data_IF_615533399314
#
_entry.id   IF_615533399314
#
_cell.length_a   1.000
_cell.length_b   1.000
_cell.length_c   1.000
_cell.angle_alpha   90.00
_cell.angle_beta   90.00
_cell.angle_gamma   90.00
#
_symmetry.space_group_name_H-M   'P 1'
#
loop_
_entity.id
_entity.type
_entity.pdbx_description
1 polymer ?
#
# COMPACT_ATOMS: atom_id res chain seq x y z
N UNK A 1 6.47 3.97 2.91
CA UNK A 1 6.55 3.79 3.79
C UNK A 1 4.91 4.66 4.57
N UNK A 2 5.42 6.06 4.69
CA UNK A 2 4.88 6.85 5.95
C UNK A 2 3.39 7.50 4.80
N UNK A 3 3.69 6.99 3.66
CA UNK A 3 2.21 7.83 2.60
C UNK A 3 1.16 6.84 2.49
N UNK A 4 1.80 5.35 3.15
CA UNK A 4 1.01 4.38 3.06
C UNK A 4 -0.03 4.39 4.10
N UNK A 5 0.35 4.31 4.87
CA UNK A 5 -0.02 4.89 6.60
C UNK A 5 -1.04 5.92 6.66
N UNK A 6 -0.67 6.84 5.94
CA UNK A 6 -1.55 8.36 6.16
C UNK A 6 -2.62 7.95 5.30
N UNK A 7 -2.39 7.26 3.81
CA UNK A 7 -3.72 6.81 3.08
C UNK A 7 -4.60 5.91 3.91
N UNK A 8 -4.21 5.18 4.31
CA UNK A 8 -5.10 4.13 5.20
C UNK A 8 -5.78 4.92 6.43
N UNK A 9 -5.20 5.50 7.32
CA UNK A 9 -5.51 5.99 8.06
C UNK A 9 -6.87 7.07 7.78
N UNK A 10 -6.36 7.63 6.81
CA UNK A 10 -7.49 8.66 5.94
C UNK A 10 -8.76 8.11 5.70
N UNK A 11 -8.40 7.02 5.01
CA UNK A 11 -9.41 6.37 3.79
C UNK A 11 -10.61 5.65 4.95
N UNK A 12 -9.77 5.05 6.09
CA UNK A 12 -10.86 4.10 7.17
C UNK A 12 -12.01 4.27 7.54
N UNK A 13 -12.01 5.80 6.96
CA UNK A 13 -13.64 6.04 7.56
C UNK A 13 -14.12 6.50 6.18
N UNK A 14 -14.26 6.15 5.30
CA UNK A 14 -15.14 6.20 3.81
C UNK A 14 -14.89 4.81 3.40
N UNK A 15 -14.80 4.00 3.79
CA UNK A 15 -14.64 2.28 2.86
C UNK A 15 -15.53 1.90 2.91
N UNK A 16 -16.68 1.98 4.08
CA UNK A 16 -18.17 1.80 4.19
C UNK A 16 -18.83 2.90 4.18
N UNK A 17 -18.80 4.49 3.78
CA UNK A 17 -19.29 5.23 4.19
C UNK A 17 -18.64 6.45 2.81
N UNK A 18 -18.87 5.66 1.71
CA UNK A 18 -18.00 6.01 0.47
C UNK A 18 -18.73 7.77 0.55
N UNK A 19 -17.01 7.90 -0.50
CA UNK A 19 -17.27 9.35 -0.46
C UNK A 19 -17.32 9.64 -2.48
N UNK A 20 -17.93 10.55 -2.84
CA UNK A 20 -17.89 10.85 -4.60
C UNK A 20 -17.77 12.05 -5.07
N UNK A 21 -17.02 12.91 -3.92
CA UNK A 21 -16.38 14.32 -4.13
C UNK A 21 -15.24 14.17 -3.28
N UNK A 22 -14.33 15.42 -3.52
CA UNK A 22 -13.02 15.39 -2.81
C UNK A 22 -12.99 16.68 -1.28
N UNK A 23 -14.42 17.05 -1.04
CA UNK A 23 -15.27 17.96 -0.05
C UNK A 23 -15.06 17.27 1.59
N UNK A 24 -14.51 16.70 1.91
CA UNK A 24 -14.00 15.48 3.02
C UNK A 24 -12.79 16.30 3.80
N UNK A 25 -13.19 16.75 5.27
CA UNK A 25 -12.33 16.68 6.33
C UNK A 25 -10.91 14.85 6.12
N UNK A 26 -9.83 15.37 6.10
CA UNK A 26 -8.62 14.50 6.04
C UNK A 26 -8.46 14.15 7.19
N UNK A 27 -9.01 14.21 8.08
CA UNK A 27 -8.67 13.53 9.59
C UNK A 27 -9.80 13.60 10.39
N UNK A 28 -10.30 12.54 10.99
CA UNK A 28 -11.75 12.91 11.95
C UNK A 28 -11.30 12.02 13.29
N UNK A 29 -12.16 11.94 14.23
CA UNK A 29 -11.87 10.95 15.43
C UNK A 29 -11.50 9.58 15.06
N UNK A 30 -12.62 9.27 13.73
CA UNK A 30 -12.86 7.57 13.84
C UNK A 30 -11.63 7.02 13.23
N UNK A 31 -10.72 7.85 12.64
CA UNK A 31 -9.56 7.38 11.59
C UNK A 31 -8.96 6.66 12.42
N UNK A 32 -8.40 5.22 11.93
CA UNK A 32 -7.31 4.56 12.65
C UNK A 32 -7.01 3.98 11.58
N UNK A 33 -5.67 2.95 11.93
CA UNK A 33 -4.81 1.70 11.44
C UNK A 33 -6.23 0.88 10.79
N UNK A 34 -5.81 0.63 9.87
CA UNK A 34 -6.25 -0.98 9.42
C UNK A 34 -5.08 -2.28 9.03
N UNK A 35 -5.62 -3.56 8.60
CA UNK A 35 -4.73 -4.39 7.86
C UNK A 35 -3.77 -3.71 6.91
N UNK A 36 -3.86 -2.70 6.13
CA UNK A 36 -2.81 -1.77 5.64
C UNK A 36 -1.40 -1.20 6.29
N UNK A 37 -2.34 -0.73 7.41
CA UNK A 37 -1.27 -0.20 7.97
C UNK A 37 -0.15 -1.07 8.77
N UNK A 38 -0.59 -2.39 9.05
CA UNK A 38 -0.14 -2.86 9.86
C UNK A 38 0.48 -4.17 8.86
N UNK A 39 0.28 -4.35 8.04
CA UNK A 39 0.87 -5.03 6.93
C UNK A 39 1.79 -4.80 6.28
N UNK A 40 2.03 -3.28 6.19
CA UNK A 40 3.02 -2.32 5.46
C UNK A 40 3.89 -2.30 6.68
N UNK A 41 3.79 -2.36 7.94
CA UNK A 41 4.77 -2.11 8.79
C UNK A 41 5.31 -3.52 9.03
N UNK A 42 4.67 -4.50 8.72
CA UNK A 42 4.92 -6.02 8.65
C UNK A 42 6.41 -6.12 7.91
N UNK A 43 5.88 -5.70 6.15
CA UNK A 43 7.28 -5.49 5.53
C UNK A 43 8.38 -5.19 5.39
N UNK A 44 8.00 -3.94 6.33
CA UNK A 44 9.21 -2.82 6.87
C UNK A 44 9.89 -3.50 7.88
N UNK A 45 9.19 -4.28 8.96
CA UNK A 45 10.04 -4.96 9.87
C UNK A 45 10.66 -5.96 9.11
N UNK A 46 10.27 -7.09 8.18
CA UNK A 46 10.98 -7.85 7.42
C UNK A 46 12.11 -7.27 6.41
N UNK A 47 12.27 -6.29 6.22
CA UNK A 47 12.89 -5.38 5.27
C UNK A 47 14.36 -4.65 6.11
N UNK A 48 13.90 -4.66 7.64
CA UNK A 48 14.60 -3.77 8.77
C UNK A 48 15.79 -4.95 8.74
N UNK A 49 15.01 -6.40 9.14
CA UNK A 49 16.20 -7.74 9.27
C UNK A 49 17.35 -7.94 8.21
N UNK A 50 16.81 -7.18 7.27
CA UNK A 50 18.00 -7.43 6.10
C UNK A 50 18.06 -8.69 5.36
N UNK A 51 18.81 -9.07 4.84
CA UNK A 51 18.99 -10.24 3.58
C UNK A 51 18.23 -10.06 2.39
N UNK A 52 18.29 -8.94 2.39
CA UNK A 52 17.38 -8.34 0.65
C UNK A 52 17.94 -8.92 -0.48
N UNK A 53 19.06 -9.55 -0.49
CA UNK A 53 19.65 -10.59 -1.56
C UNK A 53 19.36 -12.03 -1.46
N UNK A 54 18.81 -12.39 -0.18
CA UNK A 54 18.46 -13.91 0.02
C UNK A 54 16.84 -13.78 -0.24
N UNK A 55 16.48 -13.41 -1.33
CA UNK A 55 14.85 -13.77 -1.52
C UNK A 55 14.24 -14.91 -0.62
N UNK A 56 14.76 -16.13 -0.60
CA UNK A 56 13.80 -17.30 0.31
C UNK A 56 13.52 -16.77 2.17
N UNK A 57 15.01 -15.80 2.14
CA UNK A 57 15.21 -15.68 3.42
C UNK A 57 14.34 -14.24 4.15
N UNK A 58 14.46 -13.58 2.68
CA UNK A 58 13.75 -12.29 3.01
C UNK A 58 11.97 -13.05 2.55
N UNK A 59 11.71 -13.62 1.71
CA UNK A 59 9.89 -13.63 2.38
C UNK A 59 10.04 -14.68 4.01
N UNK A 60 10.95 -15.85 4.30
CA UNK A 60 10.67 -16.13 5.58
C UNK A 60 10.59 -15.21 6.83
N UNK A 61 11.36 -13.82 6.82
CA UNK A 61 11.08 -12.91 7.25
C UNK A 61 9.66 -12.19 7.11
N UNK A 62 9.14 -11.99 6.11
CA UNK A 62 8.07 -11.47 5.87
C UNK A 62 6.76 -12.64 6.17
N UNK A 63 6.90 -13.61 6.23
CA UNK A 63 5.98 -14.55 7.12
C UNK A 63 5.64 -14.59 8.16
N UNK A 64 7.20 -14.05 9.13
CA UNK A 64 7.13 -14.51 10.16
C UNK A 64 6.19 -12.87 10.76
N UNK A 65 7.06 -11.96 10.77
CA UNK A 65 6.59 -10.17 10.68
C UNK A 65 5.14 -10.24 10.44
N UNK A 66 4.62 -10.57 9.46
CA UNK A 66 2.89 -10.55 9.10
C UNK A 66 2.29 -11.60 10.06
N UNK A 67 2.78 -13.11 10.22
CA UNK A 67 2.30 -13.36 11.16
C UNK A 67 1.90 -13.24 12.79
N UNK A 68 3.02 -12.44 13.00
CA UNK A 68 3.38 -11.71 14.33
C UNK A 68 2.69 -10.37 14.81
N UNK A 69 2.95 -10.04 13.53
CA UNK A 69 1.55 -8.40 13.77
C UNK A 69 0.25 -8.75 13.50
N UNK A 70 -0.23 -9.52 12.71
CA UNK A 70 -1.36 -10.03 12.05
C UNK A 70 -2.21 -10.35 13.27
N UNK A 71 -1.47 -11.48 14.43
CA UNK A 71 -1.69 -11.78 15.90
C UNK A 71 -1.82 -10.71 16.77
N UNK A 72 -0.81 -9.60 16.97
CA UNK A 72 -0.91 -8.93 17.72
C UNK A 72 -2.23 -7.73 17.68
N UNK A 73 -2.63 -7.67 16.12
CA UNK A 73 -3.67 -6.71 15.50
C UNK A 73 -4.58 -7.03 15.09
N UNK A 74 -5.56 -7.97 16.06
CA UNK A 74 -6.63 -8.66 15.60
C UNK A 74 -7.61 -8.08 14.83
N UNK A 75 -8.91 -8.24 14.08
CA UNK A 75 -9.97 -8.19 13.62
C UNK A 75 -9.70 -6.16 12.64
N UNK A 76 -8.85 -6.14 12.30
CA UNK A 76 -8.71 -4.73 11.45
C UNK A 76 -8.57 -4.75 10.41
N UNK A 77 -9.90 -5.95 9.32
CA UNK A 77 -10.24 -5.93 8.12
C UNK A 77 -9.54 -6.90 7.28
N UNK A 78 -8.58 -7.86 8.24
CA UNK A 78 -8.10 -8.77 7.32
C UNK A 78 -9.26 -9.51 6.29
N UNK A 79 -8.92 -10.05 5.27
CA UNK A 79 -9.73 -10.91 4.76
C UNK A 79 -9.91 -12.37 5.34
N UNK A 80 -10.96 -12.98 5.32
CA UNK A 80 -11.29 -14.29 5.80
C UNK A 80 -10.10 -15.64 5.36
N UNK A 81 -9.19 -15.39 4.46
CA UNK A 81 -8.26 -16.28 3.85
C UNK A 81 -7.27 -16.45 4.42
N UNK A 82 -6.86 -14.66 4.87
CA UNK A 82 -5.57 -14.01 5.37
C UNK A 82 -5.48 -14.60 6.88
N UNK A 83 -6.81 -14.29 7.74
CA UNK A 83 -6.82 -14.74 8.98
C UNK A 83 -6.64 -16.12 9.36
N UNK A 84 -6.71 -17.04 8.04
CA UNK A 84 -7.08 -18.56 8.37
C UNK A 84 -5.32 -18.38 8.21
N UNK A 85 -4.42 -17.67 7.34
CA UNK A 85 -3.39 -18.09 7.09
C UNK A 85 -2.30 -17.41 8.07
N UNK A 86 -3.17 -16.57 8.91
CA UNK A 86 -2.29 -15.97 9.79
C UNK A 86 -2.26 -16.82 11.28
N UNK A 87 -3.18 -17.42 11.47
CA UNK A 87 -3.61 -18.67 12.30
C UNK A 87 -2.95 -19.89 12.05
N UNK A 88 -2.46 -20.42 10.46
CA UNK A 88 -1.86 -21.46 9.60
C UNK A 88 -0.62 -22.13 11.01
N UNK A 89 -0.93 -23.80 10.92
CA UNK A 89 0.81 -23.86 11.38
C UNK A 89 1.62 -24.31 10.58
N UNK A 90 1.18 -24.31 9.25
CA UNK A 90 1.73 -24.48 7.87
C UNK A 90 1.26 -23.25 7.02
N UNK A 91 2.13 -21.74 7.06
CA UNK A 91 1.38 -20.88 6.04
C UNK A 91 1.86 -20.86 4.70
N UNK A 92 0.72 -21.54 3.69
CA UNK A 92 1.26 -21.74 2.55
C UNK A 92 0.61 -20.49 1.32
N UNK A 93 1.18 -20.17 0.20
CA UNK A 93 0.23 -19.24 -0.30
C UNK A 93 -1.03 -19.66 -0.69
N UNK A 94 -2.18 -19.43 -0.68
CA UNK A 94 -3.41 -19.45 -1.12
C UNK A 94 -4.08 -18.73 -2.41
N UNK A 95 -3.13 -18.18 -3.68
CA UNK A 95 -3.53 -17.95 -4.69
C UNK A 95 -4.28 -16.90 -4.48
N UNK A 96 -4.31 -16.10 -3.59
CA UNK A 96 -4.78 -14.25 -3.95
C UNK A 96 -4.47 -13.37 -4.94
N UNK A 97 -5.71 -12.89 -5.28
CA UNK A 97 -5.18 -12.29 -6.92
C UNK A 97 -5.80 -10.21 -5.70
N UNK A 98 -6.01 -10.43 -4.50
CA UNK A 98 -6.56 -9.26 -3.65
C UNK A 98 -5.57 -8.57 -3.95
N UNK A 99 -5.80 -7.11 -3.61
CA UNK A 99 -4.96 -5.92 -3.20
C UNK A 99 -3.72 -6.09 -1.59
N UNK A 100 -4.00 -6.62 -1.55
CA UNK A 100 -3.23 -6.83 -0.06
C UNK A 100 -2.08 -6.92 -0.31
N UNK A 101 -1.56 -7.46 -1.61
CA UNK A 101 -0.20 -7.61 -1.75
C UNK A 101 0.51 -6.16 -1.78
N UNK A 102 -0.50 -5.40 -3.15
CA UNK A 102 -0.08 -4.12 -3.06
C UNK A 102 -0.02 -2.98 -2.24
N UNK A 103 -1.25 -2.82 -1.17
CA UNK A 103 -1.14 -2.07 -0.38
C UNK A 103 -0.09 -1.73 0.52
N UNK A 104 0.57 -3.62 1.18
CA UNK A 104 1.53 -3.19 1.90
C UNK A 104 3.29 -3.15 1.50
N UNK A 105 3.33 -2.97 0.18
CA UNK A 105 4.60 -3.60 -0.59
C UNK A 105 5.89 -2.14 -0.39
N UNK A 106 5.21 -0.99 -0.09
CA UNK A 106 5.71 -0.29 -0.09
C UNK A 106 7.24 0.64 -0.01
N UNK A 107 7.52 -0.33 1.75
CA UNK A 107 8.45 -0.60 2.40
C UNK A 107 9.56 -0.97 1.31
N UNK A 108 9.59 -2.12 0.19
CA UNK A 108 10.74 -2.61 -0.14
C UNK A 108 11.44 -1.97 -1.35
N UNK A 109 10.30 -0.80 -1.66
CA UNK A 109 10.89 0.39 -2.79
C UNK A 109 12.01 1.15 -2.37
N UNK A 110 11.86 1.41 -1.34
CA UNK A 110 12.78 2.59 0.09
C UNK A 110 14.06 1.77 0.11
N UNK A 111 14.17 0.69 0.56
CA UNK A 111 15.42 -0.48 0.40
C UNK A 111 15.97 -0.44 -0.73
N UNK A 112 15.47 -0.69 -1.81
CA UNK A 112 16.09 -1.00 -2.86
C UNK A 112 17.16 -0.48 -3.55
N UNK A 113 17.92 -1.09 -4.07
CA UNK A 113 19.02 -0.02 -4.95
C UNK A 113 18.97 0.13 -6.39
N UNK A 114 17.93 -0.47 -7.04
CA UNK A 114 17.65 -0.38 -7.72
C UNK A 114 16.09 -0.91 -8.36
N UNK A 115 15.57 -0.52 -9.31
CA UNK A 115 14.42 -1.11 -9.75
C UNK A 115 14.67 -2.66 -9.99
N UNK A 116 15.66 -3.49 -10.59
CA UNK A 116 15.47 -4.72 -10.42
C UNK A 116 15.08 -5.65 -9.38
N UNK A 117 16.27 -5.12 -8.14
CA UNK A 117 16.01 -5.55 -7.38
C UNK A 117 14.51 -5.38 -5.93
N UNK A 118 14.48 -4.08 -6.67
CA UNK A 118 12.48 -3.53 -5.96
C UNK A 118 11.28 -4.45 -6.57
N UNK A 119 11.60 -4.87 -7.76
CA UNK A 119 10.51 -6.08 -7.85
C UNK A 119 10.65 -7.30 -8.45
N UNK A 120 12.12 -7.80 -7.90
CA UNK A 120 12.62 -9.11 -7.10
C UNK A 120 11.53 -8.89 -5.81
N UNK A 121 12.02 -8.02 -4.75
CA UNK A 121 11.42 -8.17 -3.45
C UNK A 121 10.25 -7.65 -3.41
N UNK A 122 9.74 -6.97 -4.18
CA UNK A 122 7.63 -7.10 -4.28
C UNK A 122 7.13 -8.06 -4.74
N UNK A 123 7.79 -9.47 -5.82
CA UNK A 123 7.39 -10.37 -5.97
C UNK A 123 7.13 -11.41 -4.87
N UNK A 124 8.49 -11.55 -3.97
CA UNK A 124 9.24 -11.93 -3.06
C UNK A 124 8.09 -11.98 -1.80
N UNK A 125 7.77 -10.75 -1.27
CA UNK A 125 6.62 -10.08 -0.50
C UNK A 125 5.35 -10.46 -0.69
N UNK A 126 5.24 -10.89 -2.46
CA UNK A 126 3.67 -10.99 -2.32
C UNK A 126 3.55 -12.66 -2.50
N UNK A 127 4.07 -13.08 -3.24
CA UNK A 127 4.06 -14.79 -3.20
C UNK A 127 3.76 -15.54 -1.94
N UNK A 128 4.22 -15.02 -0.83
CA UNK A 128 4.11 -15.66 0.58
C UNK A 128 2.57 -15.74 0.90
N UNK A 129 1.71 -15.40 0.24
CA UNK A 129 -0.04 -15.24 0.28
C UNK A 129 -0.56 -14.97 -1.33
N UNK A 130 -0.19 -14.40 -2.21
CA UNK A 130 -0.60 -13.57 -3.32
C UNK A 130 -0.13 -14.23 -4.36
N UNK A 131 0.25 -15.57 -4.67
CA UNK A 131 1.38 -16.40 -5.72
C UNK A 131 0.06 -16.40 -6.67
N UNK A 132 -1.11 -15.80 -6.89
CA UNK A 132 -1.98 -15.51 -8.77
C UNK A 132 -0.75 -14.40 -9.11
N UNK A 133 -0.83 -14.63 -10.74
CA UNK A 133 -0.39 -13.96 -11.48
C UNK A 133 -0.55 -12.00 -11.40
N UNK A 134 -2.04 -11.74 -10.76
CA UNK A 134 -2.95 -10.25 -10.40
C UNK A 134 -2.07 -9.80 -9.22
N UNK A 135 -1.59 -11.12 -8.43
CA UNK A 135 -1.47 -10.17 -7.00
C UNK A 135 0.22 -10.36 -6.69
N UNK A 136 1.31 -10.98 -7.80
CA UNK A 136 2.40 -10.48 -7.91
C UNK A 136 2.46 -9.10 -8.92
N UNK A 137 1.75 -8.98 -9.69
CA UNK A 137 1.30 -8.06 -10.91
C UNK A 137 1.03 -6.69 -10.11
N UNK A 138 0.10 -6.54 -8.72
CA UNK A 138 -0.30 -5.66 -8.25
C UNK A 138 0.88 -5.08 -7.72
N UNK A 139 1.44 -5.88 -6.63
CA UNK A 139 2.88 -5.90 -5.79
C UNK A 139 3.90 -4.93 -6.71
N UNK A 140 4.12 -5.65 -7.60
CA UNK A 140 5.19 -4.88 -8.93
C UNK A 140 4.92 -3.81 -9.38
N UNK A 141 3.75 -3.23 -9.77
CA UNK A 141 2.95 -2.21 -10.33
C UNK A 141 3.28 -1.27 -8.99
N UNK A 142 2.82 -1.18 -8.03
CA UNK A 142 2.67 -0.35 -7.08
C UNK A 142 4.49 0.24 -6.23
N UNK A 143 5.38 -0.99 -6.12
CA UNK A 143 6.71 -0.79 -5.58
C UNK A 143 7.09 -0.03 -6.66
N UNK A 144 7.35 -0.81 -7.88
CA UNK A 144 8.37 -0.01 -8.89
C UNK A 144 7.85 1.59 -9.12
N UNK A 145 6.20 1.99 -8.84
CA UNK A 145 5.66 3.21 -8.89
C UNK A 145 6.69 4.03 -7.79
N UNK A 146 6.47 3.18 -6.97
CA UNK A 146 6.78 4.09 -5.24
C UNK A 146 8.11 4.09 -5.76
N UNK A 147 9.33 3.02 -6.46
CA UNK A 147 10.73 3.27 -6.58
C UNK A 147 11.18 4.56 -7.63
N UNK A 148 10.37 4.44 -8.88
CA UNK A 148 10.29 5.30 -10.08
C UNK A 148 10.29 7.09 -9.42
N UNK A 149 9.53 6.89 -8.50
CA UNK A 149 8.93 8.18 -7.53
C UNK A 149 10.01 8.69 -6.89
N UNK A 150 10.36 7.77 -6.07
CA UNK A 150 11.84 8.25 -4.84
C UNK A 150 13.05 8.65 -5.63
N UNK A 151 13.04 8.26 -6.79
CA UNK A 151 14.52 8.03 -7.65
C UNK A 151 14.30 9.62 -8.35
N UNK A 152 13.06 10.46 -8.32
CA UNK A 152 12.61 11.66 -9.16
C UNK A 152 12.61 11.82 -10.70
N UNK A 153 12.08 10.32 -11.02
CA UNK A 153 11.80 10.31 -12.47
C UNK A 153 10.46 10.52 -12.47
N UNK A 154 9.90 10.76 -13.62
CA UNK A 154 8.81 11.80 -14.37
C UNK A 154 7.42 11.02 -13.95
N UNK A 155 5.99 11.37 -14.51
CA UNK A 155 4.95 10.83 -13.94
C UNK A 155 4.86 9.83 -15.34
N UNK A 156 5.05 9.84 -16.56
CA UNK A 156 5.47 9.38 -17.99
C UNK A 156 6.06 8.34 -17.74
N UNK A 157 6.89 7.88 -17.44
CA UNK A 157 7.82 7.28 -16.52
C UNK A 157 7.40 5.64 -15.56
N UNK A 158 6.65 6.57 -14.68
CA UNK A 158 5.21 5.74 -13.80
C UNK A 158 4.54 5.01 -14.46
N UNK A 159 3.29 6.04 -15.90
CA UNK A 159 3.08 5.67 -16.39
C UNK A 159 3.38 3.95 -16.97
N UNK A 160 4.61 4.44 -17.96
CA UNK A 160 5.73 3.22 -19.09
C UNK A 160 5.49 1.99 -18.06
N UNK A 161 5.63 1.90 -16.49
CA UNK A 161 6.06 1.09 -15.72
C UNK A 161 4.37 0.51 -15.60
N UNK A 162 3.87 1.11 -14.79
CA UNK A 162 2.30 0.58 -14.25
C UNK A 162 1.88 -0.26 -15.52
N UNK A 163 1.80 0.02 -16.95
CA UNK A 163 0.81 0.29 -17.99
C UNK A 163 1.50 -1.24 -18.36
N UNK A 164 2.51 -2.19 -18.31
CA UNK A 164 3.11 -3.39 -18.32
C UNK A 164 2.33 -4.23 -17.54
N UNK A 165 1.76 -3.86 -16.68
CA UNK A 165 0.62 -4.43 -15.55
C UNK A 165 -0.99 -3.99 -15.96
N UNK A 166 -1.37 -2.95 -16.21
CA UNK A 166 -2.37 -3.04 -15.87
C UNK A 166 -2.65 -1.40 -16.98
N UNK A 167 -4.15 -1.63 -17.69
CA UNK A 167 -4.08 -0.17 -18.36
C UNK A 167 -4.66 1.04 -17.65
N UNK A 168 -4.39 2.26 -17.78
CA UNK A 168 -4.69 3.12 -17.45
C UNK A 168 -5.45 4.24 -18.68
N UNK A 169 -5.99 3.73 -18.81
CA UNK A 169 -7.16 4.07 -19.90
C UNK A 169 -8.58 5.19 -19.74
N UNK A 170 -8.19 4.95 -18.04
CA UNK A 170 -9.62 6.26 -17.97
C UNK A 170 -9.26 7.34 -17.42
N UNK A 171 -10.16 8.27 -16.82
CA UNK A 171 -9.80 9.31 -15.91
C UNK A 171 -10.97 9.20 -14.26
N UNK A 172 -10.71 10.01 -13.45
CA UNK A 172 -10.97 9.35 -12.36
C UNK A 172 -12.63 10.29 -12.59
N UNK A 173 -12.96 10.75 -13.53
CA UNK A 173 -14.66 11.42 -13.41
C UNK A 173 -14.88 10.78 -14.22
N UNK A 174 -14.25 10.23 -14.99
CA UNK A 174 -15.15 8.75 -16.18
C UNK A 174 -15.78 7.49 -15.07
N UNK A 175 -15.04 7.44 -13.88
CA UNK A 175 -15.44 6.42 -13.08
C UNK A 175 -16.10 6.69 -11.85
N UNK A 176 -16.01 7.56 -11.48
CA UNK A 176 -16.33 8.25 -9.89
C UNK A 176 -17.55 7.77 -9.74
N UNK A 177 -18.65 8.15 -11.02
CA UNK A 177 -20.01 7.76 -10.42
C UNK A 177 -20.33 6.02 -10.16
N UNK A 178 -19.87 5.68 -10.95
CA UNK A 178 -19.96 3.56 -11.80
C UNK A 178 -18.97 3.05 -10.33
N UNK A 179 -17.65 3.74 -10.18
CA UNK A 179 -17.07 3.02 -9.49
C UNK A 179 -17.67 1.91 -8.01
N UNK A 180 -17.33 1.09 -7.94
CA UNK A 180 -18.00 0.07 -6.55
C UNK A 180 -16.62 -0.70 -5.71
N UNK A 181 -17.06 -1.25 -4.76
CA UNK A 181 -15.72 -2.02 -3.94
C UNK A 181 -15.42 -2.77 -4.85
N UNK A 182 -14.20 -3.34 -4.91
CA UNK A 182 -13.23 -3.90 -5.51
C UNK A 182 -12.01 -4.17 -4.73
N UNK A 183 -11.91 -5.72 -4.10
CA UNK A 183 -10.65 -6.14 -3.41
C UNK A 183 -9.66 -6.28 -4.35
N UNK A 184 -9.77 -6.66 -5.49
CA UNK A 184 -8.54 -7.21 -6.36
C UNK A 184 -7.47 -6.20 -7.17
N UNK A 185 -6.29 -6.76 -7.10
CA UNK A 185 -5.34 -5.51 -7.77
C UNK A 185 -6.04 -4.80 -8.80
N UNK A 186 -6.43 -5.93 -9.88
CA UNK A 186 -7.02 -5.38 -11.08
C UNK A 186 -8.32 -4.02 -11.12
N UNK A 187 -8.84 -4.60 -9.95
CA UNK A 187 -10.00 -3.59 -9.60
C UNK A 187 -9.63 -2.21 -8.80
N UNK A 188 -8.35 -1.71 -8.06
CA UNK A 188 -8.10 -1.16 -7.17
C UNK A 188 -6.33 -0.41 -7.72
N UNK A 189 -5.44 -1.25 -8.02
CA UNK A 189 -4.45 -0.69 -8.42
C UNK A 189 -4.24 0.35 -9.55
N UNK A 190 -5.41 -0.10 -10.84
CA UNK A 190 -5.35 1.20 -11.93
C UNK A 190 -5.99 2.74 -10.88
N UNK A 191 -6.95 2.36 -10.57
CA UNK A 191 -7.28 3.69 -9.64
C UNK A 191 -6.70 4.25 -8.82
N UNK A 192 -6.07 3.37 -8.04
CA UNK A 192 -4.65 4.11 -6.93
C UNK A 192 -3.69 4.80 -8.07
N UNK A 193 -3.05 4.43 -8.97
CA UNK A 193 -2.18 4.76 -9.69
C UNK A 193 -2.54 5.67 -10.57
N UNK A 194 -4.19 6.19 -11.30
CA UNK A 194 -4.64 7.54 -11.75
C UNK A 194 -4.96 8.68 -10.85
N UNK A 195 -5.07 8.09 -9.25
CA UNK A 195 -5.79 9.21 -8.40
C UNK A 195 -4.51 9.77 -8.15
N UNK A 196 -2.86 9.09 -8.04
CA UNK A 196 -1.78 10.07 -8.00
C UNK A 196 -1.12 10.54 -9.25
N UNK A 197 -1.71 10.12 -10.16
CA UNK A 197 -1.53 10.28 -11.88
C UNK A 197 -2.41 11.93 -12.01
N UNK A 198 -3.45 11.62 -12.04
CA UNK A 198 -4.28 12.98 -11.59
C UNK A 198 -4.08 14.52 -10.81
N UNK A 199 -3.18 13.78 -9.42
CA UNK A 199 -2.84 15.04 -8.34
C UNK A 199 -1.97 15.70 -8.78
N UNK A 200 -2.35 17.09 -8.03
CA UNK A 200 -1.12 18.27 -8.32
C UNK A 200 -0.41 18.06 -7.01
N UNK A 201 -0.77 17.32 -5.89
CA UNK A 201 0.04 17.44 -4.25
C UNK A 201 -0.38 16.27 -4.23
N UNK A 202 0.40 15.94 -2.12
CA UNK A 202 -0.02 15.07 -1.86
C UNK A 202 -1.18 15.03 -1.11
N UNK A 203 -1.59 15.72 -0.76
CA UNK A 203 -3.17 15.89 -0.26
C UNK A 203 -4.24 15.44 -1.48
N UNK A 204 -3.93 16.17 -2.72
CA UNK A 204 -4.45 15.83 -3.94
C UNK A 204 -4.55 14.31 -3.84
N UNK A 205 -3.37 13.78 -4.11
CA UNK A 205 -3.86 12.38 -4.60
C UNK A 205 -4.68 11.67 -3.61
N UNK A 206 -4.68 11.56 -1.91
CA UNK A 206 -5.38 11.01 -1.42
C UNK A 206 -7.17 11.41 -1.78
N UNK A 207 -7.06 12.81 -1.70
CA UNK A 207 -8.93 13.10 -2.01
C UNK A 207 -8.88 12.50 -3.60
N UNK A 208 -8.32 12.27 -3.99
CA UNK A 208 -8.42 11.67 -5.32
C UNK A 208 -8.71 10.30 -5.41
N UNK A 209 -8.30 9.26 -4.26
CA UNK A 209 -8.23 8.03 -4.19
C UNK A 209 -9.58 7.70 -3.27
N UNK A 210 -9.93 8.91 -2.39
CA UNK A 210 -11.09 8.58 -1.32
C UNK A 210 -12.04 8.92 -2.63
N UNK A 211 -12.33 9.74 -3.29
CA UNK A 211 -13.44 10.30 -4.08
C UNK A 211 -14.21 9.54 -4.93
N UNK A 212 -13.28 8.41 -5.08
CA UNK A 212 -14.01 7.52 -6.28
C UNK A 212 -14.91 6.22 -5.63
N UNK A 213 -14.62 6.12 -4.30
CA UNK A 213 -15.09 5.31 -3.37
C UNK A 213 -14.38 3.70 -3.02
N UNK A 214 -15.56 2.84 -2.84
CA UNK A 214 -14.86 1.93 -3.18
C UNK A 214 -14.10 1.59 -2.03
N UNK A 215 -12.62 0.57 -2.44
CA UNK A 215 -11.89 0.21 -1.16
C UNK A 215 -11.11 1.14 -0.60
N UNK A 216 -11.20 2.44 -0.01
CA UNK A 216 -10.60 3.55 0.01
C UNK A 216 -9.47 3.80 0.87
N UNK A 217 -9.30 3.03 1.77
CA UNK A 217 -8.45 2.76 2.76
C UNK A 217 -6.99 2.23 1.65
N UNK A 218 -7.79 0.86 1.39
CA UNK A 218 -6.17 0.30 0.50
C UNK A 218 -6.20 1.14 -0.78
N UNK A 219 -7.38 2.20 -1.66
CA UNK A 219 -6.71 2.74 -2.75
C UNK A 219 -5.87 4.15 -2.36
N UNK A 220 -6.27 4.70 -1.19
CA UNK A 220 -5.75 5.57 -0.75
C UNK A 220 -4.05 5.36 0.19
N UNK A 221 -4.05 4.44 0.42
CA UNK A 221 -2.97 3.45 0.78
C UNK A 221 -1.59 3.63 -0.38
N UNK A 222 -2.01 2.73 -0.92
CA UNK A 222 -1.65 2.69 -2.40
C UNK A 222 -0.74 4.25 -3.18
N UNK A 223 -1.81 4.91 -3.59
CA UNK A 223 -1.80 6.10 -3.90
C UNK A 223 -0.58 7.21 -3.42
N UNK A 224 -1.25 7.35 -2.01
CA UNK A 224 -0.37 7.59 -0.61
C UNK A 224 1.20 7.55 -0.66
N UNK A 225 1.49 5.72 -0.87
CA UNK A 225 2.40 5.35 -1.18
C UNK A 225 3.58 5.87 -2.06
N UNK A 226 2.97 6.19 -3.49
CA UNK A 226 3.58 7.01 -4.37
C UNK A 226 3.72 8.52 -4.37
N UNK A 227 2.56 9.14 -4.14
CA UNK A 227 2.89 10.35 -3.74
C UNK A 227 3.62 10.86 -2.69
N UNK A 228 3.45 10.64 -1.53
CA UNK A 228 4.58 10.66 -0.47
C UNK A 228 6.10 10.63 -1.29
N UNK A 229 5.94 9.59 -1.71
CA UNK A 229 7.62 9.16 -2.74
C UNK A 229 7.86 10.26 -3.36
N UNK A 230 6.54 10.90 -4.59
CA UNK A 230 6.91 11.88 -5.51
C UNK A 230 6.88 13.67 -4.90
N UNK A 231 6.24 13.67 -4.21
CA UNK A 231 5.67 15.18 -3.73
C UNK A 231 6.51 15.31 -2.52
N UNK A 232 6.69 14.87 -1.71
CA UNK A 232 7.08 14.54 -0.17
C UNK A 232 5.57 14.58 0.59
N UNK A 233 5.51 14.73 1.92
CA UNK A 233 4.37 14.50 2.68
C UNK A 233 4.38 15.99 3.43
N UNK A 234 3.40 16.47 3.33
CA UNK A 234 3.25 17.97 4.21
C UNK A 234 3.40 18.06 5.51
N UNK A 235 4.20 19.11 6.50
CA UNK A 235 4.48 18.87 8.09
C UNK A 235 3.11 18.77 8.60
N UNK A 236 2.08 19.72 7.98
CA UNK A 236 0.42 19.71 8.69
C UNK A 236 0.35 18.28 8.39
N UNK A 237 0.05 17.83 7.15
CA UNK A 237 -0.80 16.56 7.56
C UNK A 237 -0.08 15.28 8.04
N UNK A 238 1.88 15.35 8.33
CA UNK A 238 2.40 14.15 9.01
C UNK A 238 1.64 14.11 10.17
N UNK A 239 1.89 15.68 10.93
CA UNK A 239 2.00 15.97 12.16
C UNK A 239 0.41 15.33 12.33
N UNK A 240 -0.43 15.77 12.06
CA UNK A 240 -2.03 14.94 12.23
C UNK A 240 -2.13 13.62 12.31
N UNK A 241 -1.48 13.14 11.19
CA UNK A 241 -1.62 11.40 11.04
C UNK A 241 -1.27 10.63 12.13
N UNK A 242 0.57 11.04 12.24
CA UNK A 242 1.24 10.41 13.84
C UNK A 242 0.12 9.84 15.13
N UNK A 243 -0.80 10.75 15.54
CA UNK A 243 -1.74 10.06 16.63
C UNK A 243 -2.03 8.56 16.60
N UNK A 244 -2.43 8.83 15.31
CA UNK A 244 -3.27 7.54 14.75
C UNK A 244 -2.22 6.05 14.31
N UNK A 245 -0.79 6.67 14.62
CA UNK A 245 -0.30 5.76 14.27
C UNK A 245 -0.03 4.59 16.25
N UNK A 246 -0.49 3.31 16.05
CA UNK A 246 0.05 2.88 17.32
C UNK A 246 1.18 2.35 17.61
N UNK A 247 1.51 2.49 19.21
CA UNK A 247 3.21 2.07 19.84
C UNK A 247 3.79 1.38 19.33
N UNK A 248 3.42 0.11 18.32
CA UNK A 248 4.65 -0.48 17.67
C UNK A 248 4.48 -0.59 16.09
N UNK A 249 3.83 0.01 15.85
CA UNK A 249 3.69 0.87 13.94
C UNK A 249 4.36 1.49 13.95
N UNK A 250 4.60 2.27 14.94
CA UNK A 250 5.32 3.80 15.04
C UNK A 250 6.69 3.61 15.12
N UNK A 251 6.94 2.51 15.95
CA UNK A 251 8.06 1.99 16.67
C UNK A 251 9.17 1.60 15.12
N UNK A 252 8.18 0.58 14.40
CA UNK A 252 9.29 0.15 13.35
C UNK A 252 9.10 1.47 11.84
N UNK A 253 8.18 2.26 12.21
CA UNK A 253 8.42 2.87 11.15
C UNK A 253 9.25 4.41 11.56
N UNK A 254 9.83 4.74 12.73
CA UNK A 254 10.88 5.21 13.33
C UNK A 254 12.32 4.62 13.30
N UNK A 255 12.36 3.20 13.20
CA UNK A 255 13.64 2.48 13.15
C UNK A 255 13.60 2.21 11.47
N UNK A 256 12.64 2.33 10.57
CA UNK A 256 12.63 2.01 9.10
C UNK A 256 13.17 3.80 8.59
N UNK A 257 12.52 5.24 9.04
CA UNK A 257 13.18 5.86 8.18
C UNK A 257 14.49 7.08 8.71
N UNK A 258 15.23 6.30 9.77
CA UNK A 258 16.19 6.27 10.48
C UNK A 258 17.56 5.10 9.48
N UNK A 259 16.93 4.23 8.53
CA UNK A 259 17.64 3.63 7.59
C UNK A 259 18.02 3.86 6.14
N UNK A 260 16.28 4.08 5.73
CA UNK A 260 15.93 4.40 4.47
C UNK A 260 15.47 5.72 4.66
#
# INVERSE_FOLDING_TARGET
>A
MLGALIGDIMGSVYEWRNRKDKGFPLFQPDCRMTDDSVMTAAVASAVLMGDLEELELFQAHVITEMRRLGRKYPALGYGPRFEAWILSQEPKPYRSLGNGSAMRVSPVAWAAENLSQCLALAKASAEVTHDHPDGIAGACAVAGAVYLARMGESKEAIVDHVTRYYPLDFTLDEIREGYAFDVSCAGSVPQAMEAFLEAEDFEDALRNAVSIGGDSDTIASMAGAVAAAFYGIPRSIRDQALPFIDGEVRNIYDRFIRRY
#
